data_IF_857643166758
#
_entry.id   IF_857643166758
#
_cell.length_a   1.000
_cell.length_b   1.000
_cell.length_c   1.000
_cell.angle_alpha   90.00
_cell.angle_beta   90.00
_cell.angle_gamma   90.00
#
_symmetry.space_group_name_H-M   'P 1'
#
loop_
_entity.id
_entity.type
_entity.pdbx_description
1 polymer ?
#
# COMPACT_ATOMS: atom_id res chain seq x y z
N UNK A 1 14.45 -36.60 -2.14
CA UNK A 1 14.74 -35.21 -2.80
C UNK A 1 13.36 -34.48 -2.73
N UNK A 2 12.84 -33.47 -1.42
CA UNK A 2 11.80 -33.14 -1.95
C UNK A 2 11.79 -31.71 -2.89
N UNK A 3 11.08 -31.22 -4.30
CA UNK A 3 11.33 -30.55 -4.81
C UNK A 3 10.15 -29.43 -3.99
N UNK A 4 11.12 -28.30 -3.33
CA UNK A 4 9.86 -27.21 -2.59
C UNK A 4 9.97 -26.03 -3.97
N UNK A 5 8.32 -25.70 -3.98
CA UNK A 5 7.79 -24.91 -5.04
C UNK A 5 8.61 -23.43 -4.89
N UNK A 6 9.74 -23.53 -5.62
CA UNK A 6 10.41 -21.99 -6.74
C UNK A 6 8.95 -20.71 -6.25
N UNK A 7 9.46 -20.18 -5.10
CA UNK A 7 8.64 -18.82 -4.78
C UNK A 7 8.72 -17.49 -5.19
N UNK A 8 7.76 -17.09 -5.81
CA UNK A 8 7.80 -15.77 -6.73
C UNK A 8 7.06 -15.36 -5.76
N UNK A 9 7.63 -14.17 -5.04
CA UNK A 9 6.95 -13.34 -3.75
C UNK A 9 6.87 -11.71 -4.47
N UNK A 10 5.96 -11.39 -3.67
CA UNK A 10 5.81 -9.38 -3.47
C UNK A 10 6.25 -9.05 -2.60
N UNK A 11 6.56 -7.86 -2.26
CA UNK A 11 6.12 -7.17 -1.20
C UNK A 11 5.92 -5.46 -1.34
N UNK A 12 5.55 -4.95 -0.13
CA UNK A 12 6.19 -3.19 0.01
C UNK A 12 6.83 -3.07 0.69
N UNK A 13 7.93 -1.92 0.19
CA UNK A 13 9.22 -1.94 1.22
C UNK A 13 9.52 -0.54 0.82
N UNK A 14 9.88 0.07 2.20
CA UNK A 14 10.41 1.49 2.09
C UNK A 14 12.14 1.27 2.78
N UNK A 15 13.02 1.90 1.54
CA UNK A 15 14.19 1.22 1.81
C UNK A 15 15.17 2.46 3.49
N UNK A 16 15.69 2.55 3.83
CA UNK A 16 16.33 3.51 5.31
C UNK A 16 17.17 4.64 4.42
N UNK A 17 17.06 5.79 4.90
CA UNK A 17 16.28 6.77 4.30
C UNK A 17 16.15 7.40 3.44
N UNK A 18 14.79 6.83 2.62
CA UNK A 18 14.52 7.10 1.52
C UNK A 18 12.81 7.34 2.09
N UNK A 19 12.10 8.07 1.21
CA UNK A 19 10.40 8.74 2.24
C UNK A 19 9.84 8.08 1.18
N UNK A 20 10.20 7.25 -0.21
CA UNK A 20 9.37 6.57 -1.14
C UNK A 20 8.98 5.31 -0.62
N UNK A 21 7.72 5.08 -1.11
CA UNK A 21 7.45 3.37 -0.88
C UNK A 21 7.28 2.15 -2.11
N UNK A 22 8.44 1.36 -2.05
CA UNK A 22 8.24 0.47 -3.44
C UNK A 22 7.43 -0.76 -3.42
N UNK A 23 6.75 -1.19 -4.56
CA UNK A 23 6.32 -2.16 -4.67
C UNK A 23 7.32 -3.32 -5.40
N UNK A 24 7.87 -4.21 -4.88
CA UNK A 24 8.99 -5.02 -4.98
C UNK A 24 8.05 -6.48 -5.45
N UNK A 25 8.50 -6.72 -6.70
CA UNK A 25 8.30 -8.33 -7.20
C UNK A 25 9.62 -9.00 -7.15
N UNK A 26 9.52 -10.29 -6.74
CA UNK A 26 10.67 -11.08 -6.57
C UNK A 26 10.57 -12.32 -7.29
N UNK A 27 11.07 -12.66 -8.65
CA UNK A 27 10.91 -13.62 -9.50
C UNK A 27 12.23 -14.55 -9.06
N UNK A 28 11.70 -15.74 -8.71
CA UNK A 28 12.80 -17.14 -9.08
C UNK A 28 12.80 -17.13 -10.52
N UNK A 29 14.40 -17.32 -10.88
CA UNK A 29 14.83 -18.54 -11.53
C UNK A 29 16.20 -19.05 -12.01
N UNK A 30 16.12 -20.37 -12.36
CA UNK A 30 17.29 -21.42 -12.10
C UNK A 30 18.16 -21.69 -13.11
N UNK A 31 18.44 -20.94 -13.90
CA UNK A 31 20.05 -20.49 -14.33
C UNK A 31 19.58 -19.31 -15.40
N UNK A 32 20.96 -18.72 -15.71
CA UNK A 32 21.01 -17.49 -16.34
C UNK A 32 20.80 -17.90 -17.89
N UNK A 33 19.46 -18.07 -18.48
CA UNK A 33 18.93 -18.50 -19.41
C UNK A 33 19.63 -17.00 -20.28
N UNK A 34 20.35 -17.37 -21.32
CA UNK A 34 20.63 -15.78 -22.37
C UNK A 34 19.77 -14.96 -22.14
N UNK A 35 20.89 -13.48 -21.06
CA UNK A 35 19.99 -12.31 -21.18
C UNK A 35 19.02 -11.58 -22.68
N UNK A 36 19.22 -12.36 -23.64
CA UNK A 36 18.38 -11.66 -24.71
C UNK A 36 16.86 -12.73 -24.81
N UNK A 37 16.60 -13.60 -23.92
CA UNK A 37 15.06 -14.26 -23.89
C UNK A 37 14.56 -14.30 -23.10
N UNK A 38 14.63 -13.48 -21.94
CA UNK A 38 14.04 -13.06 -20.98
C UNK A 38 13.47 -11.32 -21.38
N UNK A 39 12.35 -11.26 -21.26
CA UNK A 39 11.63 -9.95 -21.03
C UNK A 39 11.10 -9.28 -22.37
N UNK A 40 10.24 -10.01 -23.27
CA UNK A 40 9.00 -9.32 -23.82
C UNK A 40 8.08 -9.54 -23.00
N UNK A 41 8.17 -8.54 -21.65
CA UNK A 41 6.58 -7.95 -21.59
C UNK A 41 7.23 -6.94 -21.43
N UNK A 42 6.19 -5.34 -21.53
CA UNK A 42 6.38 -4.14 -21.43
C UNK A 42 5.71 -3.84 -20.12
N UNK A 43 7.41 -3.97 -19.28
CA UNK A 43 7.44 -3.96 -18.13
C UNK A 43 7.29 -2.38 -17.79
N UNK A 44 6.27 -2.30 -16.56
CA UNK A 44 5.54 -1.29 -16.08
C UNK A 44 6.22 -1.38 -14.65
N UNK A 45 8.16 -1.38 -14.46
CA UNK A 45 8.52 -1.49 -13.61
C UNK A 45 9.27 0.24 -13.61
N UNK A 46 9.79 0.73 -12.67
CA UNK A 46 10.59 1.68 -12.50
C UNK A 46 12.70 1.12 -12.37
N UNK A 47 12.42 -0.05 -11.75
CA UNK A 47 14.14 -0.35 -11.50
C UNK A 47 13.84 -2.06 -11.51
N UNK A 48 15.16 -2.41 -11.74
CA UNK A 48 15.07 -3.46 -11.69
C UNK A 48 16.57 -4.47 -11.37
N UNK A 49 16.95 -5.46 -10.98
CA UNK A 49 18.07 -5.50 -10.62
C UNK A 49 18.26 -7.42 -10.60
N UNK A 50 19.29 -8.16 -10.11
CA UNK A 50 19.58 -9.32 -10.24
C UNK A 50 19.84 -9.46 -8.89
N UNK A 51 19.34 -10.33 -7.83
CA UNK A 51 19.59 -10.79 -6.82
C UNK A 51 20.38 -12.69 -6.40
N UNK A 52 21.15 -12.52 -6.42
CA UNK A 52 21.92 -13.87 -5.95
C UNK A 52 22.22 -14.51 -4.57
N UNK A 53 21.41 -15.51 -4.36
CA UNK A 53 22.20 -16.15 -2.94
C UNK A 53 22.36 -17.71 -2.77
N UNK A 54 22.96 -18.49 -1.71
CA UNK A 54 23.26 -19.57 -2.24
C UNK A 54 22.06 -21.09 -2.32
N UNK A 55 21.01 -19.54 -2.41
CA UNK A 55 19.70 -20.87 -2.73
C UNK A 55 18.69 -20.73 -3.79
N UNK A 56 18.93 -19.24 -4.15
CA UNK A 56 18.56 -18.75 -5.27
C UNK A 56 18.95 -17.84 -5.88
N UNK A 57 18.32 -17.47 -6.97
CA UNK A 57 18.48 -16.44 -8.19
C UNK A 57 16.96 -15.69 -8.41
N UNK A 58 17.29 -14.18 -8.04
CA UNK A 58 16.36 -13.86 -8.36
C UNK A 58 15.97 -12.13 -9.34
N UNK A 59 15.37 -12.13 -10.37
CA UNK A 59 15.20 -11.10 -10.99
C UNK A 59 14.13 -10.34 -9.88
N UNK A 60 14.93 -9.05 -9.36
CA UNK A 60 13.69 -8.28 -9.05
C UNK A 60 13.56 -7.00 -9.49
N UNK A 61 12.27 -6.78 -9.50
CA UNK A 61 11.45 -5.43 -9.83
C UNK A 61 10.89 -4.80 -9.23
N UNK A 62 11.06 -3.40 -8.99
CA UNK A 62 11.01 -2.19 -8.55
C UNK A 62 9.65 -1.24 -9.05
N UNK A 63 8.80 -0.65 -8.11
CA UNK A 63 7.63 0.24 -9.00
C UNK A 63 7.57 1.01 -7.56
N UNK A 64 7.79 2.66 -8.10
CA UNK A 64 7.66 3.76 -7.17
C UNK A 64 6.38 3.79 -6.98
N UNK A 65 5.43 3.74 -5.58
CA UNK A 65 4.30 4.31 -5.53
C UNK A 65 3.71 5.62 -5.06
N UNK A 66 3.14 6.33 -6.12
CA UNK A 66 2.76 7.90 -5.42
C UNK A 66 1.75 7.79 -4.48
N UNK A 67 1.46 8.62 -3.49
CA UNK A 67 0.72 8.45 -2.44
C UNK A 67 -0.84 8.45 -2.87
N UNK A 68 -0.99 9.20 -4.33
CA UNK A 68 -2.76 8.83 -4.81
C UNK A 68 -2.71 7.26 -5.04
N UNK A 69 -1.62 6.89 -5.61
CA UNK A 69 -1.48 5.40 -5.84
C UNK A 69 -1.78 4.11 -5.03
N UNK A 70 -1.28 4.48 -3.60
CA UNK A 70 -1.55 3.77 -2.23
C UNK A 70 -2.58 4.22 -2.17
N UNK A 71 -3.03 5.65 -1.63
CA UNK A 71 -4.84 5.59 -1.17
C UNK A 71 -5.89 4.59 -1.77
N UNK A 72 -5.57 4.64 -3.39
CA UNK A 72 -6.25 4.26 -4.01
C UNK A 72 -6.19 2.33 -3.57
N UNK A 73 -4.94 1.97 -3.86
CA UNK A 73 -4.93 0.35 -3.33
C UNK A 73 -5.77 0.10 -2.14
N UNK A 74 -5.36 0.81 -1.18
CA UNK A 74 -5.93 0.75 0.14
C UNK A 74 -7.27 1.16 0.44
N UNK A 75 -7.85 1.75 -0.41
CA UNK A 75 -9.56 2.43 0.12
C UNK A 75 -9.92 0.90 -0.98
N UNK A 76 -9.41 0.51 -1.77
CA UNK A 76 -9.92 -0.78 -3.04
C UNK A 76 -10.04 -1.95 -2.25
N UNK A 77 -9.15 -2.13 -1.66
CA UNK A 77 -8.44 -3.42 -0.68
C UNK A 77 -9.67 -3.67 0.37
N UNK A 78 -9.25 -2.60 1.68
CA UNK A 78 -10.28 -2.98 2.68
C UNK A 78 -11.77 -1.81 2.60
N UNK A 79 -12.13 -0.88 1.83
CA UNK A 79 -13.13 -0.31 1.75
C UNK A 79 -14.24 -0.82 0.53
N UNK A 80 -13.40 -1.51 -0.72
CA UNK A 80 -14.01 -1.55 -2.32
C UNK A 80 -14.17 -0.58 -2.54
N UNK A 81 -13.75 0.43 -2.61
CA UNK A 81 -13.92 1.89 -3.07
C UNK A 81 -12.43 2.18 -3.86
N UNK A 82 -13.12 2.47 -5.20
CA UNK A 82 -11.69 2.19 -6.70
C UNK A 82 -12.01 3.74 -6.80
N UNK A 83 -10.65 4.77 -6.71
CA UNK A 83 -10.88 5.68 -7.15
C UNK A 83 -10.25 5.55 -8.77
N UNK A 84 -10.69 6.50 -9.63
CA UNK A 84 -10.15 6.10 -11.12
C UNK A 84 -8.91 6.69 -11.29
N UNK A 85 -7.76 6.63 -10.57
CA UNK A 85 -6.24 6.70 -10.54
C UNK A 85 -5.36 6.50 -12.24
N UNK A 86 -5.77 7.09 -13.13
CA UNK A 86 -4.75 6.75 -14.47
C UNK A 86 -3.26 6.81 -13.82
N UNK A 87 -2.83 6.73 -12.76
CA UNK A 87 -1.42 6.82 -12.33
C UNK A 87 -0.36 5.21 -12.36
N UNK A 88 -1.53 4.43 -12.54
CA UNK A 88 -0.42 3.04 -12.09
C UNK A 88 0.42 3.13 -13.72
N UNK A 89 0.55 3.30 -14.66
CA UNK A 89 1.04 3.59 -15.99
C UNK A 89 2.44 4.11 -15.51
N UNK A 90 2.69 5.06 -14.78
CA UNK A 90 3.41 6.25 -14.90
C UNK A 90 4.65 5.68 -14.28
N UNK A 91 6.07 5.76 -15.26
CA UNK A 91 7.01 5.12 -15.43
C UNK A 91 7.48 6.41 -14.90
N UNK A 92 8.50 6.29 -13.43
CA UNK A 92 9.09 7.16 -12.83
C UNK A 92 10.61 7.37 -12.86
N UNK A 93 11.35 7.52 -12.67
CA UNK A 93 12.82 8.04 -13.31
C UNK A 93 13.55 8.16 -12.05
N UNK A 94 13.94 6.70 -11.06
CA UNK A 94 14.73 6.99 -10.14
C UNK A 94 15.87 7.69 -10.29
N UNK A 95 16.65 8.30 -9.69
CA UNK A 95 18.02 8.53 -9.00
C UNK A 95 18.58 7.64 -8.69
N UNK A 96 20.56 7.86 -9.55
CA UNK A 96 21.14 6.50 -9.12
C UNK A 96 21.24 6.10 -7.44
N UNK A 97 21.46 7.35 -7.06
CA UNK A 97 21.47 7.34 -5.35
C UNK A 97 19.68 6.72 -4.44
N UNK A 98 18.81 6.60 -5.24
CA UNK A 98 17.16 6.08 -5.10
C UNK A 98 17.46 4.47 -5.49
N UNK A 99 18.25 4.37 -6.76
CA UNK A 99 18.81 2.94 -7.18
C UNK A 99 19.32 2.68 -6.39
N UNK A 100 20.93 3.04 -5.64
CA UNK A 100 21.97 2.19 -4.91
C UNK A 100 21.23 1.69 -3.63
N UNK A 101 20.63 2.81 -3.17
CA UNK A 101 20.02 2.31 -1.63
C UNK A 101 19.08 1.30 -1.85
N UNK A 102 18.52 1.63 -2.85
CA UNK A 102 17.10 0.45 -2.75
C UNK A 102 17.74 -0.75 -2.78
N UNK A 103 18.61 -1.03 -4.04
CA UNK A 103 19.40 -2.23 -4.40
C UNK A 103 20.30 -3.09 -2.79
N UNK A 104 20.65 -2.11 -1.81
CA UNK A 104 21.81 -2.70 -1.07
C UNK A 104 20.50 -2.58 0.26
N UNK A 105 19.81 -2.18 0.21
CA UNK A 105 18.82 -2.36 1.51
C UNK A 105 17.66 -3.76 1.02
N UNK A 106 17.57 -3.89 -0.13
CA UNK A 106 16.60 -5.15 -0.46
C UNK A 106 17.40 -6.35 -0.35
N UNK A 107 18.88 -6.57 -0.96
CA UNK A 107 20.05 -7.38 -0.30
C UNK A 107 20.04 -7.72 0.94
N UNK A 108 20.16 -6.80 1.60
CA UNK A 108 20.13 -6.73 3.23
C UNK A 108 19.13 -7.48 3.37
N UNK A 109 17.58 -7.25 3.05
CA UNK A 109 16.24 -7.61 3.97
C UNK A 109 15.75 -8.96 3.47
N UNK A 110 15.68 -8.96 1.51
CA UNK A 110 15.19 -10.21 0.99
C UNK A 110 16.50 -11.52 1.87
N UNK A 111 17.42 -12.14 2.43
CA UNK A 111 17.39 -13.14 3.24
C UNK A 111 16.06 -13.28 4.55
N UNK A 112 16.09 -12.51 5.17
CA UNK A 112 14.90 -12.31 6.11
C UNK A 112 13.47 -12.94 5.52
N UNK A 113 12.90 -12.24 4.55
CA UNK A 113 11.74 -12.03 4.29
C UNK A 113 11.76 -13.35 3.31
N UNK A 114 12.69 -14.05 3.19
CA UNK A 114 12.87 -15.74 2.39
C UNK A 114 12.74 -16.58 3.28
N UNK A 115 13.46 -16.74 4.57
CA UNK A 115 13.61 -17.18 5.46
C UNK A 115 12.09 -17.39 5.94
N UNK A 116 11.43 -16.29 6.51
CA UNK A 116 9.90 -16.29 7.12
C UNK A 116 8.99 -17.05 6.05
N UNK A 117 9.11 -16.98 4.70
CA UNK A 117 8.26 -17.71 3.48
C UNK A 117 8.61 -19.07 3.66
N UNK A 118 9.71 -19.46 3.51
CA UNK A 118 10.26 -21.06 3.61
C UNK A 118 9.60 -21.57 4.93
N UNK A 119 9.47 -20.83 6.54
CA UNK A 119 8.90 -21.02 7.38
C UNK A 119 7.26 -21.05 7.46
N UNK A 120 7.04 -20.47 6.32
CA UNK A 120 5.15 -20.29 6.27
C UNK A 120 4.94 -21.53 5.50
N UNK A 121 5.68 -22.11 4.09
CA UNK A 121 5.07 -23.19 3.64
C UNK A 121 5.90 -24.38 4.15
N UNK A 122 6.62 -24.56 5.05
CA UNK A 122 7.33 -25.61 5.69
C UNK A 122 5.73 -26.32 7.13
N UNK A 123 5.24 -25.40 7.11
CA UNK A 123 3.75 -25.71 8.13
C UNK A 123 2.33 -26.20 7.50
N UNK A 124 2.05 -25.87 6.00
CA UNK A 124 1.35 -25.99 4.93
C UNK A 124 1.50 -27.54 3.89
N UNK A 125 1.65 -28.57 4.59
CA UNK A 125 1.66 -29.66 3.76
C UNK A 125 0.24 -30.17 3.76
N UNK A 126 -0.38 -29.68 3.26
CA UNK A 126 -1.29 -30.13 2.56
C UNK A 126 -2.60 -28.78 2.25
N UNK A 127 -2.27 -28.14 0.77
CA UNK A 127 -2.97 -27.63 -0.21
C UNK A 127 -2.07 -26.81 -0.82
N UNK A 128 -2.83 -27.27 -2.51
CA UNK A 128 -2.65 -26.40 -3.31
C UNK A 128 -2.67 -24.91 -3.56
N UNK A 129 -1.77 -23.81 -2.67
CA UNK A 129 -1.95 -22.46 -2.63
C UNK A 129 -1.23 -22.09 -3.48
N UNK A 130 -2.01 -21.65 -4.77
CA UNK A 130 -2.28 -20.38 -5.50
C UNK A 130 -1.92 -19.17 -4.73
N UNK A 131 -1.10 -18.79 -4.36
CA UNK A 131 -0.53 -17.20 -3.87
C UNK A 131 0.07 -16.38 -4.98
N UNK A 132 -1.05 -16.04 -5.66
CA UNK A 132 -0.83 -14.90 -6.57
C UNK A 132 -1.58 -13.55 -6.14
N UNK A 133 -1.15 -13.41 -5.03
CA UNK A 133 -1.47 -11.77 -4.91
C UNK A 133 -0.59 -11.12 -5.87
N UNK A 134 -0.80 -11.22 -7.04
CA UNK A 134 -0.17 -10.33 -8.13
C UNK A 134 -1.15 -9.09 -8.60
N UNK A 135 -1.15 -7.80 -7.94
CA UNK A 135 -1.68 -6.96 -8.49
C UNK A 135 -1.31 -7.00 -9.96
N UNK A 136 -2.30 -7.09 -10.40
CA UNK A 136 -2.41 -6.84 -12.19
C UNK A 136 -3.01 -5.30 -12.20
N UNK A 137 -1.76 -4.21 -12.63
CA UNK A 137 -2.04 -3.19 -12.50
C UNK A 137 -2.91 -2.58 -14.25
N UNK A 138 -3.38 -3.59 -15.17
CA UNK A 138 -3.85 -3.98 -16.32
C UNK A 138 -5.14 -3.85 -15.97
N UNK A 139 -5.56 -2.86 -15.95
CA UNK A 139 -7.07 -2.07 -16.53
C UNK A 139 -7.67 -1.12 -16.71
N UNK A 140 -8.07 -0.65 -17.85
CA UNK A 140 -8.17 -0.02 -18.49
C UNK A 140 -8.86 1.68 -18.77
N UNK A 141 -8.06 2.07 -19.46
CA UNK A 141 -8.17 3.68 -19.85
C UNK A 141 -9.38 4.50 -19.50
N UNK A 142 -9.23 6.00 -18.90
CA UNK A 142 -9.91 6.78 -19.67
C UNK A 142 -9.12 8.33 -19.45
N UNK A 143 -8.19 8.92 -20.28
CA UNK A 143 -7.60 10.49 -19.77
C UNK A 143 -8.75 11.24 -19.23
N UNK A 144 -8.54 12.00 -18.29
CA UNK A 144 -9.01 13.24 -18.08
C UNK A 144 -8.68 13.53 -16.64
N UNK A 145 -8.07 14.95 -16.00
CA UNK A 145 -7.65 15.30 -15.23
C UNK A 145 -9.14 15.61 -14.62
N UNK A 146 -9.40 14.81 -13.65
CA UNK A 146 -10.51 14.75 -12.65
C UNK A 146 -10.32 14.90 -11.26
N UNK A 147 -11.11 15.81 -10.39
CA UNK A 147 -11.51 15.69 -9.02
C UNK A 147 -11.86 14.11 -8.78
N UNK A 148 -10.88 13.46 -7.83
CA UNK A 148 -11.24 12.06 -7.22
C UNK A 148 -12.36 11.61 -6.60
N UNK A 149 -13.12 11.02 -7.97
CA UNK A 149 -14.40 11.21 -7.14
C UNK A 149 -14.40 8.99 -7.07
N UNK A 150 -15.05 8.46 -6.08
CA UNK A 150 -15.48 7.26 -5.76
C UNK A 150 -16.23 6.48 -6.84
N UNK A 151 -15.84 5.59 -7.55
CA UNK A 151 -16.74 4.31 -8.75
C UNK A 151 -17.22 3.72 -7.67
N UNK A 152 -18.77 3.77 -7.53
CA UNK A 152 -19.75 3.15 -6.51
C UNK A 152 -19.59 1.25 -6.36
N UNK A 153 -19.41 1.17 -4.71
CA UNK A 153 -19.59 0.30 -3.97
C UNK A 153 -20.15 0.00 -2.75
N UNK A 154 -20.62 1.27 -2.30
CA UNK A 154 -21.54 1.86 -0.82
C UNK A 154 -22.01 0.60 -0.43
N UNK A 155 -21.17 -0.29 0.38
CA UNK A 155 -22.26 -1.30 1.24
C UNK A 155 -22.72 -0.68 2.28
N UNK A 156 -24.06 -0.63 2.63
CA UNK A 156 -25.24 -0.01 3.23
C UNK A 156 -24.76 -0.46 4.86
N UNK A 157 -23.74 0.25 4.93
CA UNK A 157 -23.51 1.10 6.37
C UNK A 157 -23.81 1.92 6.75
N UNK A 158 -24.50 3.02 7.62
CA UNK A 158 -24.19 4.47 8.43
C UNK A 158 -22.86 4.85 8.31
N UNK A 159 -21.85 4.08 8.08
CA UNK A 159 -20.56 3.70 8.49
C UNK A 159 -19.51 4.21 7.25
N UNK A 160 -18.36 4.80 7.45
CA UNK A 160 -18.09 5.50 6.26
C UNK A 160 -16.09 4.90 6.47
N UNK A 161 -15.75 4.00 6.45
CA UNK A 161 -13.83 4.51 6.26
C UNK A 161 -13.60 4.77 5.15
N UNK A 162 -12.66 5.63 5.29
CA UNK A 162 -11.69 5.26 4.08
C UNK A 162 -10.37 6.13 4.41
N UNK A 163 -9.15 5.79 3.63
CA UNK A 163 -7.73 6.53 3.31
C UNK A 163 -8.27 7.87 2.59
N UNK A 164 -7.40 8.86 3.19
CA UNK A 164 -7.52 10.06 2.48
C UNK A 164 -6.37 11.30 2.34
N UNK A 165 -5.86 11.54 1.49
CA UNK A 165 -5.07 12.95 1.63
C UNK A 165 -5.65 14.07 1.39
N UNK A 166 -5.45 14.89 2.03
CA UNK A 166 -5.96 16.34 1.33
C UNK A 166 -5.45 17.02 0.75
N UNK A 167 -5.60 18.32 -0.54
CA UNK A 167 -4.27 18.55 -1.21
C UNK A 167 -3.34 19.20 -0.36
N UNK A 168 -1.78 19.24 -1.32
CA UNK A 168 -1.00 20.05 -0.77
C UNK A 168 -0.70 19.34 1.30
N UNK A 169 -1.26 18.38 0.98
CA UNK A 169 -0.40 17.52 2.62
C UNK A 169 0.35 16.83 1.97
N UNK A 170 1.38 16.22 2.71
CA UNK A 170 2.47 14.80 2.92
C UNK A 170 1.60 14.04 3.55
N UNK A 171 0.71 13.79 4.46
CA UNK A 171 0.09 12.82 5.27
C UNK A 171 -1.71 12.13 4.69
N UNK A 172 -1.16 10.96 4.75
CA UNK A 172 -2.19 10.13 4.51
C UNK A 172 -3.08 9.75 5.83
N UNK A 173 -4.27 9.96 5.71
CA UNK A 173 -5.15 9.73 6.89
C UNK A 173 -6.16 8.82 6.77
N UNK A 174 -5.78 7.81 8.23
CA UNK A 174 -7.33 6.97 7.62
C UNK A 174 -7.94 7.84 8.77
N UNK A 175 -9.44 7.87 7.82
CA UNK A 175 -10.83 8.22 8.25
C UNK A 175 -11.66 7.49 8.42
N UNK A 176 -12.71 7.72 9.85
CA UNK A 176 -14.27 7.08 9.83
C UNK A 176 -14.69 8.15 10.45
N UNK A 177 -16.05 7.71 9.93
CA UNK A 177 -17.38 8.81 9.45
C UNK A 177 -18.39 7.67 10.57
N UNK A 178 -18.85 8.17 11.36
CA UNK A 178 -19.96 7.17 12.35
C UNK A 178 -20.79 8.12 12.35
N UNK A 179 -22.22 7.80 12.63
CA UNK A 179 -23.62 8.42 13.04
C UNK A 179 -23.01 8.98 14.09
N UNK A 180 -23.94 9.90 14.99
CA UNK A 180 -24.19 10.48 16.13
C UNK A 180 -25.28 9.52 16.75
N UNK A 181 -24.84 8.50 17.52
CA UNK A 181 -25.65 7.65 18.61
C UNK A 181 -25.85 8.41 20.05
N UNK A 182 -27.42 9.12 20.59
CA UNK A 182 -27.22 9.73 21.42
C UNK A 182 -26.54 9.05 22.94
N UNK A 183 -26.29 7.42 23.15
CA UNK A 183 -26.33 7.00 24.44
C UNK A 183 -25.04 5.96 24.34
N UNK A 184 -24.07 6.04 23.34
CA UNK A 184 -22.44 5.72 23.57
C UNK A 184 -21.50 6.20 24.44
N UNK A 185 -20.79 5.62 25.27
CA UNK A 185 -19.68 6.49 25.92
C UNK A 185 -18.38 6.62 24.66
N UNK A 186 -18.06 7.76 24.53
CA UNK A 186 -16.93 8.19 23.41
C UNK A 186 -15.89 7.05 23.82
N UNK A 187 -15.26 5.79 23.35
CA UNK A 187 -14.00 5.17 23.70
C UNK A 187 -12.93 5.78 23.36
N UNK A 188 -12.28 5.38 24.58
CA UNK A 188 -11.14 6.11 24.29
C UNK A 188 -9.92 5.76 23.10
N UNK A 189 -10.36 6.10 21.61
CA UNK A 189 -9.76 5.47 20.72
C UNK A 189 -8.59 7.48 20.26
N UNK A 190 -7.19 6.65 20.35
CA UNK A 190 -6.41 7.41 20.12
C UNK A 190 -6.42 8.25 18.58
N UNK A 191 -6.87 9.32 18.45
CA UNK A 191 -7.20 9.71 16.78
C UNK A 191 -6.05 11.10 16.89
N UNK A 192 -5.55 11.37 15.88
CA UNK A 192 -4.92 12.78 15.75
C UNK A 192 -5.96 14.49 15.65
N UNK A 193 -7.19 13.97 15.22
CA UNK A 193 -7.92 14.92 14.90
C UNK A 193 -9.56 14.32 14.89
N UNK A 194 -10.60 15.28 15.18
CA UNK A 194 -12.07 15.34 15.27
C UNK A 194 -12.57 16.30 14.75
N UNK A 195 -13.52 16.03 14.34
CA UNK A 195 -14.91 17.03 14.09
C UNK A 195 -16.07 16.70 13.37
N UNK A 196 -17.25 17.08 13.88
CA UNK A 196 -18.60 17.19 13.68
C UNK A 196 -19.46 17.47 11.97
N UNK A 197 -19.64 16.74 11.24
CA UNK A 197 -20.58 16.61 10.14
C UNK A 197 -21.45 17.05 10.40
N UNK A 198 -22.60 17.91 9.54
CA UNK A 198 -24.24 18.28 9.56
C UNK A 198 -24.49 18.02 11.26
N UNK A 199 -23.70 17.76 11.91
CA UNK A 199 -24.60 18.09 13.28
C UNK A 199 -24.99 15.92 13.40
N UNK A 200 -24.85 15.56 12.63
CA UNK A 200 -25.14 13.84 12.79
C UNK A 200 -23.90 12.81 12.69
N UNK A 201 -23.05 12.97 12.55
CA UNK A 201 -22.25 12.43 12.36
C UNK A 201 -20.38 13.37 12.74
N UNK A 202 -19.73 12.13 13.56
CA UNK A 202 -18.71 12.08 14.45
C UNK A 202 -17.71 11.14 12.98
N UNK A 203 -16.42 12.24 12.76
CA UNK A 203 -15.67 12.12 12.52
C UNK A 203 -13.94 12.03 12.81
N UNK A 204 -12.99 10.73 12.63
CA UNK A 204 -11.99 10.58 13.75
C UNK A 204 -11.20 10.30 11.91
N UNK A 205 -9.77 11.33 12.62
CA UNK A 205 -8.72 10.99 11.58
C UNK A 205 -7.71 10.80 12.36
N UNK A 206 -7.00 9.63 12.12
CA UNK A 206 -5.54 9.17 12.20
C UNK A 206 -4.97 9.46 11.34
N UNK A 207 -3.74 9.85 11.73
CA UNK A 207 -2.29 9.90 10.72
C UNK A 207 -2.08 9.29 10.14
N UNK A 208 -1.58 8.68 9.47
CA UNK A 208 -0.46 7.15 8.93
C UNK A 208 1.01 7.77 8.86
N UNK A 209 2.07 7.07 9.34
CA UNK A 209 3.59 6.70 8.85
C UNK A 209 3.55 5.72 8.10
N UNK A 210 4.56 6.04 7.02
CA UNK A 210 5.41 5.05 5.69
C UNK A 210 5.16 3.77 6.96
N UNK A 211 5.15 3.37 7.67
CA UNK A 211 5.65 1.79 8.40
C UNK A 211 4.69 1.13 8.65
N UNK A 212 3.26 2.01 9.29
CA UNK A 212 2.13 1.78 9.15
C UNK A 212 1.47 1.44 7.83
N UNK A 213 1.65 2.42 7.03
CA UNK A 213 0.71 2.00 5.20
C UNK A 213 1.83 0.72 4.69
N UNK A 214 2.67 0.44 4.99
CA UNK A 214 3.34 -0.58 4.67
C UNK A 214 3.23 -2.10 5.08
N UNK A 215 3.13 -1.93 6.36
CA UNK A 215 2.24 -3.14 7.28
C UNK A 215 1.16 -3.04 6.91
N UNK A 216 0.43 -2.87 6.89
CA UNK A 216 -1.57 -2.31 6.39
C UNK A 216 -1.10 -3.07 4.94
N UNK A 217 -0.43 -2.46 3.97
CA UNK A 217 -0.32 -2.82 2.20
C UNK A 217 -0.04 -4.32 2.60
N UNK A 218 1.07 -4.74 2.88
CA UNK A 218 1.61 -5.67 3.25
C UNK A 218 0.94 -7.28 3.67
N UNK A 219 0.24 -6.62 4.61
CA UNK A 219 -0.93 -7.37 5.38
C UNK A 219 -2.12 -7.60 4.97
N UNK A 220 -2.97 -6.84 3.76
CA UNK A 220 -3.63 -6.83 3.64
C UNK A 220 -3.53 -7.86 2.20
N UNK A 221 -2.62 -7.32 1.34
CA UNK A 221 -2.11 -7.83 0.13
C UNK A 221 -1.46 -9.58 0.02
N UNK A 222 -0.75 -9.20 0.73
CA UNK A 222 0.20 -10.38 0.92
C UNK A 222 0.08 -11.11 2.47
N UNK A 223 -1.00 -11.17 3.09
CA UNK A 223 -1.33 -11.67 4.47
C UNK A 223 0.06 -11.74 5.32
N UNK A 224 1.13 -10.95 5.18
CA UNK A 224 2.64 -10.96 5.91
C UNK A 224 2.16 -9.45 6.92
N UNK A 225 2.21 -10.11 8.12
CA UNK A 225 2.86 -9.22 9.03
C UNK A 225 3.81 -9.32 9.69
N UNK A 226 4.99 -7.77 9.19
CA UNK A 226 6.04 -7.39 9.38
C UNK A 226 6.08 -6.66 10.64
N UNK A 227 6.14 -7.33 11.72
CA UNK A 227 6.22 -6.69 12.90
C UNK A 227 7.01 -5.46 12.97
N UNK A 228 6.00 -4.25 13.10
CA UNK A 228 6.90 -3.07 12.95
C UNK A 228 5.67 -2.49 14.34
N UNK A 229 6.53 -2.63 15.53
CA UNK A 229 6.16 -1.31 16.95
C UNK A 229 5.86 -0.05 17.05
N UNK A 230 5.31 0.30 15.38
CA UNK A 230 5.68 1.89 15.32
C UNK A 230 4.27 2.19 14.95
N UNK A 231 3.09 1.23 15.50
CA UNK A 231 1.83 1.99 15.49
C UNK A 231 1.63 2.83 16.74
N UNK A 232 2.55 3.29 17.49
CA UNK A 232 3.11 3.78 18.52
C UNK A 232 3.06 4.97 18.73
N UNK A 233 3.98 5.47 17.22
CA UNK A 233 4.64 6.64 17.13
C UNK A 233 3.39 7.90 16.86
N UNK A 234 3.25 8.65 17.95
CA UNK A 234 1.99 10.17 17.84
C UNK A 234 2.83 11.15 16.80
N UNK A 235 2.34 10.83 15.21
CA UNK A 235 2.62 12.37 14.65
C UNK A 235 1.99 13.32 14.82
N UNK A 236 2.27 14.87 16.00
CA UNK A 236 1.21 15.62 16.24
C UNK A 236 0.91 16.36 14.72
N UNK A 237 -0.04 16.62 14.45
CA UNK A 237 -0.59 17.45 13.57
C UNK A 237 -0.54 18.64 13.37
N UNK A 238 -0.03 19.47 12.20
CA UNK A 238 -0.23 21.06 12.39
C UNK A 238 -1.61 21.44 12.82
N UNK A 239 -1.41 22.73 13.47
CA UNK A 239 -3.08 23.43 12.74
C UNK A 239 -3.38 23.43 11.38
N UNK A 240 -2.78 24.00 10.44
CA UNK A 240 -2.97 23.92 9.03
C UNK A 240 -3.27 22.79 8.74
N UNK A 241 -2.52 21.60 9.13
CA UNK A 241 -2.68 19.96 8.16
C UNK A 241 -4.42 20.01 9.09
N UNK A 242 -4.83 20.09 10.18
CA UNK A 242 -6.45 20.00 10.50
C UNK A 242 -7.36 20.24 9.90
N UNK A 243 -6.75 21.56 10.14
CA UNK A 243 -7.92 22.56 8.64
C UNK A 243 -8.14 22.59 7.72
N UNK A 244 -7.29 21.81 7.09
CA UNK A 244 -7.22 21.46 5.28
C UNK A 244 -7.83 20.85 4.78
N UNK A 245 -7.32 19.61 6.62
CA UNK A 245 -8.15 18.07 6.18
C UNK A 245 -9.53 17.98 6.13
N UNK A 246 -10.07 18.82 7.78
CA UNK A 246 -11.41 19.39 8.30
C UNK A 246 -12.37 19.47 6.55
N UNK A 247 -11.95 21.13 5.88
CA UNK A 247 -12.54 21.50 5.08
C UNK A 247 -13.10 20.31 4.06
N UNK A 248 -11.75 19.50 3.14
CA UNK A 248 -11.93 18.86 1.76
C UNK A 248 -12.55 17.79 2.47
N UNK A 249 -12.39 17.30 3.70
CA UNK A 249 -13.23 15.97 4.16
C UNK A 249 -14.47 17.01 3.82
N UNK A 250 -14.94 17.55 4.52
CA UNK A 250 -16.78 18.06 4.50
C UNK A 250 -17.02 18.39 3.34
N UNK A 251 -16.16 19.02 2.37
CA UNK A 251 -16.44 18.72 1.20
C UNK A 251 -16.83 17.88 0.41
N UNK A 252 -16.07 16.52 0.57
CA UNK A 252 -15.88 15.09 0.31
C UNK A 252 -17.37 14.87 0.34
N UNK A 253 -17.37 14.39 1.42
CA UNK A 253 -18.84 13.98 2.60
C UNK A 253 -19.89 14.26 2.54
N UNK A 254 -20.19 15.74 2.01
CA UNK A 254 -21.32 16.62 1.50
C UNK A 254 -21.55 16.05 -0.33
N UNK A 255 -20.64 15.50 -1.07
CA UNK A 255 -20.85 15.07 -2.50
C UNK A 255 -21.57 13.77 -2.49
N UNK A 256 -20.27 12.95 -1.54
CA UNK A 256 -21.21 11.24 -1.80
C UNK A 256 -22.83 11.26 -0.92
N UNK A 257 -23.92 12.23 -1.17
CA UNK A 257 -25.10 11.61 -0.80
C UNK A 257 -25.31 10.34 0.53
N UNK A 258 -24.79 10.76 1.86
CA UNK A 258 -25.16 9.51 2.58
C UNK A 258 -26.48 10.09 3.33
#
# INVERSE_FOLDING_TARGET
>A
MSIIPLQNFGLFYQPLDDNNIYHINCKMFLQPQNPEIIFLSEDDYDYEFFYQNSNANYHVTCKLLSHPLIINILNKEIYGIDFDVNELKRKYTLTLDQKLNLELNLKNFLPFVQEQILKSTSRVAEAPTNFQGNINFNTSISTQATVIQPVQNYKSSNELGLFYQPPNDDIIYHVNCKPIVPDIQVYDDVYDYEFFHLARYHVTCKSLIHSSIINILNKEIYGRDYDANDLKRERSITLYQKFNLELNLKDFLSSIHF
#
